data_IF_201153732928
#
_entry.id   IF_201153732928
#
_cell.length_a   1.000
_cell.length_b   1.000
_cell.length_c   1.000
_cell.angle_alpha   90.00
_cell.angle_beta   90.00
_cell.angle_gamma   90.00
#
_symmetry.space_group_name_H-M   'P 1'
#
loop_
_entity.id
_entity.type
_entity.pdbx_description
1 polymer ?
#
# COMPACT_ATOMS: atom_id res chain seq x y z
N UNK A 1 -14.93 23.74 -36.72
CA UNK A 1 -15.67 24.90 -36.10
C UNK A 1 -14.57 26.13 -35.21
N UNK A 2 -15.17 26.80 -35.60
CA UNK A 2 -14.71 28.00 -35.26
C UNK A 2 -13.04 28.11 -33.44
N UNK A 3 -12.02 28.13 -32.93
CA UNK A 3 -11.58 28.41 -32.29
C UNK A 3 -11.77 29.91 -31.71
N UNK A 4 -12.96 29.97 -31.19
CA UNK A 4 -13.38 31.27 -30.44
C UNK A 4 -12.57 31.05 -28.95
N UNK A 5 -11.95 31.91 -28.45
CA UNK A 5 -11.08 31.86 -27.03
C UNK A 5 -12.15 31.97 -26.04
N UNK A 6 -12.08 30.95 -25.34
CA UNK A 6 -13.06 30.42 -23.78
C UNK A 6 -12.67 31.98 -23.07
N UNK A 7 -12.44 33.15 -23.57
CA UNK A 7 -12.49 34.87 -22.85
C UNK A 7 -13.70 35.37 -23.90
N UNK A 8 -13.98 34.68 -24.71
CA UNK A 8 -15.14 35.53 -25.45
C UNK A 8 -16.45 35.31 -24.85
N UNK A 9 -16.95 34.23 -24.04
CA UNK A 9 -17.58 33.68 -23.46
C UNK A 9 -17.55 34.16 -21.61
N UNK A 10 -17.36 34.89 -21.13
CA UNK A 10 -16.64 35.52 -20.04
C UNK A 10 -17.25 36.89 -19.79
N UNK A 11 -18.04 36.85 -19.08
CA UNK A 11 -18.94 37.95 -18.36
C UNK A 11 -18.52 38.21 -16.84
N UNK A 12 -17.88 39.20 -16.60
CA UNK A 12 -17.15 39.54 -15.35
C UNK A 12 -16.63 38.09 -14.85
N UNK A 13 -16.99 37.27 -14.04
CA UNK A 13 -17.05 36.26 -13.44
C UNK A 13 -18.06 35.04 -13.84
N UNK A 14 -18.94 35.16 -14.93
CA UNK A 14 -19.61 34.13 -14.94
C UNK A 14 -18.90 33.41 -16.61
N UNK A 15 -19.12 32.46 -16.84
CA UNK A 15 -18.53 31.59 -18.18
C UNK A 15 -19.59 30.62 -19.22
N UNK A 16 -20.14 31.48 -20.08
CA UNK A 16 -21.53 30.72 -20.14
C UNK A 16 -21.07 30.02 -21.21
N UNK A 17 -20.85 27.91 -21.23
CA UNK A 17 -20.50 27.52 -22.28
C UNK A 17 -21.59 26.51 -22.45
N UNK A 18 -22.98 27.06 -22.11
CA UNK A 18 -23.91 26.36 -22.82
C UNK A 18 -24.05 26.07 -24.03
N UNK A 19 -24.62 24.57 -24.88
CA UNK A 19 -25.18 24.63 -26.12
C UNK A 19 -23.88 24.68 -27.12
N UNK A 20 -22.68 25.04 -26.99
CA UNK A 20 -22.12 24.05 -27.34
C UNK A 20 -21.16 23.16 -27.70
N UNK A 21 -22.35 21.87 -27.93
CA UNK A 21 -21.94 20.62 -27.79
C UNK A 21 -20.55 19.65 -27.61
N UNK A 22 -20.17 20.38 -26.04
CA UNK A 22 -19.06 19.77 -25.64
C UNK A 22 -19.84 18.40 -24.85
N UNK A 23 -18.64 17.27 -25.04
CA UNK A 23 -18.29 16.02 -24.58
C UNK A 23 -18.08 15.51 -23.38
N UNK A 24 -16.63 16.81 -23.32
CA UNK A 24 -15.79 16.55 -22.01
C UNK A 24 -15.59 17.99 -22.09
N UNK A 25 -15.45 18.19 -20.77
CA UNK A 25 -15.43 19.82 -19.76
C UNK A 25 -14.16 20.44 -20.59
N UNK A 26 -13.71 21.33 -20.82
CA UNK A 26 -13.01 22.35 -21.65
C UNK A 26 -12.15 22.58 -19.87
N UNK A 27 -10.78 22.22 -19.32
CA UNK A 27 -10.29 22.21 -18.04
C UNK A 27 -9.57 23.71 -18.04
N UNK A 28 -10.12 24.43 -18.65
CA UNK A 28 -8.99 25.93 -19.01
C UNK A 28 -9.92 26.91 -18.11
N UNK A 29 -10.96 26.48 -17.03
CA UNK A 29 -11.57 27.77 -16.45
C UNK A 29 -11.50 28.46 -14.83
N UNK A 30 -9.55 28.93 -15.02
CA UNK A 30 -9.58 28.59 -13.15
C UNK A 30 -10.13 30.02 -12.46
N UNK A 31 -10.78 30.83 -13.45
CA UNK A 31 -11.08 32.05 -12.79
C UNK A 31 -12.90 32.65 -12.24
N UNK A 32 -13.54 31.20 -13.01
CA UNK A 32 -15.09 31.81 -13.10
C UNK A 32 -16.00 31.47 -11.64
N UNK A 33 -16.63 32.15 -11.30
CA UNK A 33 -17.76 31.92 -9.95
C UNK A 33 -18.96 31.25 -10.10
N UNK A 34 -19.45 31.75 -11.58
CA UNK A 34 -20.40 31.36 -12.04
C UNK A 34 -19.79 30.49 -13.52
N UNK A 35 -20.15 29.24 -13.81
CA UNK A 35 -19.83 28.24 -14.66
C UNK A 35 -21.14 27.40 -15.33
N UNK A 36 -21.86 27.75 -16.48
CA UNK A 36 -22.71 27.38 -17.05
C UNK A 36 -22.51 26.63 -18.45
N UNK A 37 -22.44 25.32 -18.14
CA UNK A 37 -22.22 23.98 -18.74
C UNK A 37 -23.62 23.02 -19.69
N UNK A 38 -24.62 23.67 -18.87
CA UNK A 38 -25.81 23.04 -19.67
C UNK A 38 -26.23 22.93 -21.07
N UNK A 39 -26.96 22.12 -21.45
CA UNK A 39 -27.42 22.18 -22.61
C UNK A 39 -26.47 21.12 -23.39
N UNK A 40 -25.28 20.61 -23.24
CA UNK A 40 -24.12 19.66 -23.75
C UNK A 40 -24.44 17.86 -23.97
N UNK A 41 -23.37 17.58 -24.21
CA UNK A 41 -23.37 16.27 -24.02
C UNK A 41 -22.41 15.59 -23.31
N UNK A 42 -21.97 15.93 -22.10
CA UNK A 42 -21.01 15.77 -21.16
C UNK A 42 -21.72 14.87 -20.28
N UNK A 43 -20.86 13.20 -20.23
CA UNK A 43 -21.07 12.61 -19.92
C UNK A 43 -20.35 11.98 -18.64
N UNK A 44 -19.32 13.24 -18.24
CA UNK A 44 -18.31 12.83 -16.72
C UNK A 44 -17.75 14.12 -16.97
N UNK A 45 -17.08 14.32 -15.69
CA UNK A 45 -16.60 15.27 -15.09
C UNK A 45 -14.96 14.81 -14.47
N UNK A 46 -13.69 15.39 -15.20
CA UNK A 46 -12.75 14.83 -15.22
C UNK A 46 -12.28 15.01 -13.56
N UNK A 47 -11.89 13.86 -12.57
CA UNK A 47 -11.62 14.24 -11.40
C UNK A 47 -11.07 15.61 -10.81
N UNK A 48 -10.30 16.13 -11.92
CA UNK A 48 -9.42 17.44 -11.18
C UNK A 48 -10.63 18.47 -11.73
N UNK A 49 -11.95 18.45 -11.66
CA UNK A 49 -12.70 19.80 -12.34
C UNK A 49 -12.71 20.19 -10.81
N UNK A 50 -13.24 19.34 -9.79
CA UNK A 50 -13.57 20.08 -8.69
C UNK A 50 -11.91 20.49 -7.96
N UNK A 51 -11.23 20.32 -8.27
CA UNK A 51 -10.15 20.72 -7.55
C UNK A 51 -9.46 22.47 -8.23
N UNK A 52 -10.12 22.49 -9.72
CA UNK A 52 -9.48 23.23 -10.51
C UNK A 52 -10.45 24.30 -10.13
N UNK A 53 -11.83 24.31 -9.42
CA UNK A 53 -12.66 25.22 -9.61
C UNK A 53 -13.23 25.50 -8.59
N UNK A 54 -12.35 25.81 -7.23
CA UNK A 54 -12.92 25.73 -5.80
C UNK A 54 -13.47 27.33 -5.42
N UNK A 55 -13.52 28.34 -6.36
CA UNK A 55 -13.55 29.32 -6.48
C UNK A 55 -15.50 29.32 -6.97
N UNK A 56 -16.13 28.33 -7.88
CA UNK A 56 -17.32 28.29 -7.99
C UNK A 56 -18.61 28.87 -6.86
N UNK A 57 -19.43 29.51 -7.45
CA UNK A 57 -20.53 29.56 -6.21
C UNK A 57 -21.89 29.14 -7.08
N UNK A 58 -22.06 29.13 -8.48
CA UNK A 58 -22.87 28.34 -9.49
C UNK A 58 -22.37 27.53 -9.91
N UNK A 59 -22.71 26.20 -10.85
CA UNK A 59 -22.76 25.29 -11.56
C UNK A 59 -23.65 25.05 -12.17
N UNK A 60 -24.46 25.48 -13.38
CA UNK A 60 -25.26 24.63 -13.63
C UNK A 60 -24.45 23.46 -15.26
N UNK A 61 -25.51 22.38 -14.57
CA UNK A 61 -24.84 21.12 -15.42
C UNK A 61 -25.82 20.40 -16.26
N UNK A 62 -27.03 21.01 -16.20
CA UNK A 62 -28.26 20.15 -16.66
C UNK A 62 -28.54 20.15 -18.01
N UNK A 63 -29.41 19.15 -18.42
CA UNK A 63 -29.67 18.73 -20.05
C UNK A 63 -27.71 18.30 -20.22
N UNK A 64 -27.70 17.49 -19.28
CA UNK A 64 -26.12 16.77 -19.99
C UNK A 64 -26.30 15.22 -19.76
N UNK A 65 -25.48 14.43 -20.24
CA UNK A 65 -25.25 12.99 -20.10
C UNK A 65 -24.71 12.69 -19.32
N UNK A 66 -24.38 13.15 -17.70
CA UNK A 66 -24.00 12.88 -16.50
C UNK A 66 -24.10 11.38 -16.07
N UNK A 67 -23.56 10.32 -15.96
CA UNK A 67 -24.13 9.25 -15.56
C UNK A 67 -23.51 8.66 -13.90
N UNK A 68 -22.21 10.16 -13.83
CA UNK A 68 -21.67 9.65 -12.28
C UNK A 68 -20.99 10.82 -12.09
N UNK A 69 -21.08 11.64 -10.58
CA UNK A 69 -20.32 12.85 -10.48
C UNK A 69 -18.81 12.39 -9.77
N UNK A 70 -18.02 12.56 -9.67
CA UNK A 70 -16.96 12.68 -9.01
C UNK A 70 -16.59 12.54 -7.31
N UNK A 71 -15.98 11.82 -7.12
CA UNK A 71 -16.19 11.54 -5.83
C UNK A 71 -15.52 12.49 -4.97
N UNK A 72 -15.10 13.66 -5.39
CA UNK A 72 -14.35 14.59 -4.71
C UNK A 72 -14.87 15.73 -5.09
N UNK A 73 -16.21 15.83 -5.60
CA UNK A 73 -17.40 17.04 -5.73
C UNK A 73 -17.68 18.13 -4.54
N UNK A 74 -17.11 17.73 -2.99
CA UNK A 74 -17.04 18.37 -2.24
C UNK A 74 -15.88 19.14 -1.86
N UNK A 75 -14.62 19.31 -2.97
CA UNK A 75 -13.90 20.25 -3.02
C UNK A 75 -14.11 21.88 -3.43
N UNK A 76 -15.76 21.82 -4.09
CA UNK A 76 -16.35 22.93 -4.89
C UNK A 76 -17.20 23.61 -3.41
N UNK A 77 -16.40 23.83 -2.57
CA UNK A 77 -16.57 24.49 -1.03
C UNK A 77 -17.34 25.48 -1.51
N UNK A 78 -17.28 26.63 -1.99
CA UNK A 78 -18.19 27.69 -1.93
C UNK A 78 -19.53 27.58 -2.73
N UNK A 79 -19.47 26.03 -3.50
CA UNK A 79 -20.43 25.75 -3.97
C UNK A 79 -22.04 26.37 -3.54
N UNK A 80 -23.14 26.92 -3.88
CA UNK A 80 -24.46 27.65 -3.63
C UNK A 80 -25.66 26.61 -4.43
N UNK A 81 -24.97 26.97 -5.74
CA UNK A 81 -26.24 26.35 -6.71
C UNK A 81 -25.90 25.71 -7.26
N UNK A 82 -26.28 24.32 -7.66
CA UNK A 82 -25.87 22.85 -8.58
C UNK A 82 -26.99 22.34 -8.96
N UNK A 83 -27.09 22.71 -10.31
CA UNK A 83 -28.00 22.22 -11.14
C UNK A 83 -27.43 21.25 -11.88
N UNK A 84 -28.18 19.71 -12.19
CA UNK A 84 -27.80 18.34 -12.52
C UNK A 84 -29.28 18.06 -13.37
N UNK A 85 -30.29 18.64 -13.03
CA UNK A 85 -31.48 18.46 -14.22
C UNK A 85 -31.39 17.71 -15.62
N UNK A 86 -32.25 17.00 -15.30
CA UNK A 86 -32.38 16.02 -16.86
C UNK A 86 -30.70 15.11 -17.48
N UNK A 87 -30.46 15.01 -16.30
CA UNK A 87 -29.08 13.94 -16.85
C UNK A 87 -29.69 12.46 -16.77
N UNK A 88 -28.08 11.54 -16.16
CA UNK A 88 -28.30 10.16 -16.43
C UNK A 88 -27.81 9.47 -14.80
N UNK A 89 -27.74 10.48 -13.80
CA UNK A 89 -27.74 10.02 -12.75
C UNK A 89 -28.49 8.94 -12.28
N UNK A 90 -28.04 7.89 -11.92
CA UNK A 90 -28.69 7.19 -10.37
C UNK A 90 -28.31 7.00 -8.93
N UNK A 91 -27.12 7.69 -8.86
CA UNK A 91 -26.81 8.19 -7.91
C UNK A 91 -25.67 9.46 -7.27
N UNK A 92 -25.64 9.84 -6.11
CA UNK A 92 -24.39 11.13 -5.81
C UNK A 92 -22.91 10.29 -5.19
N UNK A 93 -21.98 11.04 -5.48
CA UNK A 93 -21.19 10.52 -4.43
C UNK A 93 -21.66 10.86 -3.22
N UNK A 94 -20.83 9.93 -2.06
CA UNK A 94 -21.37 10.20 -0.66
C UNK A 94 -20.96 11.46 -0.18
N UNK A 95 -19.67 12.12 -1.11
CA UNK A 95 -19.08 12.80 -0.08
C UNK A 95 -20.12 14.73 -0.03
N UNK A 96 -20.74 14.43 -1.35
CA UNK A 96 -22.20 15.41 -1.25
C UNK A 96 -22.28 16.15 0.01
N UNK A 97 -22.71 15.22 0.87
CA UNK A 97 -22.88 15.55 2.31
C UNK A 97 -21.77 16.96 3.41
N UNK A 98 -20.82 16.86 2.95
CA UNK A 98 -19.72 17.89 2.76
C UNK A 98 -19.67 19.34 2.33
N UNK A 99 -20.26 19.36 1.22
CA UNK A 99 -21.15 20.31 0.61
C UNK A 99 -21.79 21.57 1.66
N UNK A 100 -21.02 22.21 2.75
CA UNK A 100 -21.88 22.88 3.59
C UNK A 100 -22.72 23.92 2.85
N UNK A 101 -22.30 24.52 1.95
CA UNK A 101 -22.79 25.64 1.51
C UNK A 101 -23.37 25.62 0.00
N UNK A 102 -23.89 24.33 -0.15
CA UNK A 102 -24.98 23.34 -1.02
C UNK A 102 -25.99 24.56 -0.39
N UNK A 103 -27.36 25.29 -0.82
CA UNK A 103 -28.12 25.46 -0.74
C UNK A 103 -29.29 25.54 -1.61
N UNK A 104 -29.13 24.77 -2.88
CA UNK A 104 -30.06 24.81 -4.14
C UNK A 104 -29.34 23.53 -5.04
N UNK A 105 -30.09 22.89 -4.91
CA UNK A 105 -29.85 21.85 -6.01
C UNK A 105 -31.18 20.91 -6.65
N UNK A 106 -30.91 20.94 -8.05
CA UNK A 106 -31.95 20.14 -8.91
C UNK A 106 -31.44 18.88 -9.54
N UNK A 107 -32.05 17.49 -9.22
CA UNK A 107 -31.55 16.09 -9.85
C UNK A 107 -33.05 15.70 -10.79
N UNK A 108 -33.94 16.61 -11.31
CA UNK A 108 -34.68 16.43 -11.71
C UNK A 108 -34.88 15.52 -12.90
N UNK A 109 -35.51 14.42 -13.53
CA UNK A 109 -35.39 13.97 -14.98
C UNK A 109 -34.14 13.43 -14.99
N UNK A 110 -33.64 12.67 -13.74
CA UNK A 110 -32.68 11.59 -13.92
C UNK A 110 -33.03 10.27 -13.24
N UNK A 111 -32.43 8.93 -13.68
CA UNK A 111 -32.85 7.74 -13.74
C UNK A 111 -31.95 7.50 -11.71
N UNK A 112 -32.67 8.19 -10.80
CA UNK A 112 -32.20 8.01 -9.60
C UNK A 112 -33.00 6.58 -8.94
N UNK A 113 -32.12 5.76 -8.29
CA UNK A 113 -32.50 5.01 -7.58
C UNK A 113 -33.34 5.59 -6.58
N UNK A 114 -34.68 4.55 -6.10
CA UNK A 114 -35.88 4.70 -5.45
C UNK A 114 -35.93 5.49 -3.88
N UNK A 115 -34.92 5.32 -3.64
CA UNK A 115 -34.47 5.81 -2.10
C UNK A 115 -34.11 7.39 -2.51
N UNK A 116 -33.36 7.93 -2.91
CA UNK A 116 -32.65 9.13 -3.20
C UNK A 116 -33.56 9.98 -4.52
N UNK A 117 -34.24 9.27 -4.79
CA UNK A 117 -35.21 10.24 -5.58
C UNK A 117 -36.37 10.34 -4.41
N UNK A 118 -36.87 9.80 -3.35
CA UNK A 118 -37.84 9.53 -2.46
C UNK A 118 -37.52 11.28 -1.39
N UNK A 119 -36.20 11.08 -1.12
CA UNK A 119 -35.32 11.97 -0.94
C UNK A 119 -35.14 13.08 -1.35
N UNK A 120 -34.95 13.09 -2.74
CA UNK A 120 -34.95 14.74 -3.31
C UNK A 120 -35.96 15.51 -3.15
N UNK A 121 -36.92 14.17 -3.64
CA UNK A 121 -38.15 15.34 -4.02
C UNK A 121 -38.58 15.95 -5.50
N UNK A 122 -39.43 16.41 -5.24
CA UNK A 122 -39.85 17.70 -6.55
C UNK A 122 -38.90 19.10 -6.60
N UNK A 123 -38.74 19.87 -7.57
CA UNK A 123 -38.24 21.04 -7.30
C UNK A 123 -38.12 22.14 -8.04
N UNK A 124 -39.86 21.80 -8.15
CA UNK A 124 -40.77 23.11 -8.91
C UNK A 124 -40.42 24.62 -8.87
N UNK A 125 -40.34 24.95 -7.79
CA UNK A 125 -39.97 26.22 -6.73
C UNK A 125 -38.72 26.50 -6.12
N UNK A 126 -38.02 27.51 -5.98
CA UNK A 126 -37.35 27.65 -5.33
C UNK A 126 -36.72 27.20 -4.00
N UNK A 127 -38.15 26.58 -2.86
CA UNK A 127 -38.30 26.54 -1.82
C UNK A 127 -38.33 25.14 -1.88
N UNK A 128 -38.31 24.26 -2.55
CA UNK A 128 -38.12 22.74 -2.92
C UNK A 128 -37.06 22.43 -3.65
N UNK A 129 -36.42 23.21 -4.93
CA UNK A 129 -34.91 22.80 -4.49
C UNK A 129 -33.87 23.17 -3.59
N UNK A 130 -34.54 23.93 -2.30
CA UNK A 130 -33.56 24.32 -1.58
C UNK A 130 -33.96 23.38 0.01
N UNK A 131 -34.89 22.55 -0.51
CA UNK A 131 -35.08 21.74 0.83
C UNK A 131 -34.39 19.79 -0.11
N UNK A 132 -34.41 20.06 -1.44
CA UNK A 132 -33.64 18.89 -1.78
C UNK A 132 -32.13 19.24 -1.71
N UNK A 133 -31.74 20.28 -1.71
CA UNK A 133 -29.80 20.32 -1.31
C UNK A 133 -29.83 19.68 0.06
N UNK A 134 -31.06 20.56 1.27
CA UNK A 134 -30.38 19.65 2.26
C UNK A 134 -30.50 18.61 2.92
N UNK A 135 -31.63 18.23 2.07
CA UNK A 135 -32.30 16.71 2.58
C UNK A 135 -31.33 15.61 1.89
N UNK A 136 -30.89 16.06 0.94
CA UNK A 136 -29.98 14.89 0.00
C UNK A 136 -28.92 15.17 1.03
N UNK A 137 -28.18 16.47 1.52
CA UNK A 137 -27.11 16.25 1.90
C UNK A 137 -27.08 15.36 3.40
N UNK A 138 -28.02 15.61 3.97
CA UNK A 138 -28.61 14.67 5.56
C UNK A 138 -28.61 13.55 5.19
N UNK A 139 -29.95 12.91 4.06
CA UNK A 139 -29.37 11.69 3.52
C UNK A 139 -28.01 10.94 3.58
N UNK A 140 -26.94 11.84 3.01
CA UNK A 140 -25.49 11.19 2.50
C UNK A 140 -24.85 11.18 3.66
N UNK A 141 -25.01 12.31 4.67
CA UNK A 141 -24.40 12.08 5.83
C UNK A 141 -24.72 10.87 6.57
N UNK A 142 -25.97 10.77 6.63
CA UNK A 142 -26.40 9.13 7.65
C UNK A 142 -25.72 8.03 7.05
N UNK A 143 -25.89 7.93 5.66
CA UNK A 143 -25.24 7.11 4.51
C UNK A 143 -23.41 6.70 5.15
N UNK A 144 -22.82 7.68 5.05
CA UNK A 144 -21.25 8.13 5.64
C UNK A 144 -21.66 7.29 6.85
N UNK A 145 -22.09 8.01 8.11
CA UNK A 145 -21.96 7.26 9.41
C UNK A 145 -22.00 5.79 9.05
N UNK A 146 -23.51 4.78 8.73
CA UNK A 146 -23.22 3.60 8.52
C UNK A 146 -22.33 2.46 7.78
N UNK A 147 -21.58 3.51 6.76
CA UNK A 147 -20.09 2.84 5.84
C UNK A 147 -19.06 2.78 6.82
N UNK A 148 -19.00 4.30 7.53
CA UNK A 148 -18.18 4.20 8.78
C UNK A 148 -18.10 3.30 9.55
N UNK A 149 -19.36 2.84 10.29
CA UNK A 149 -19.56 1.89 11.42
C UNK A 149 -19.51 0.37 10.75
N UNK A 150 -19.49 0.07 9.13
CA UNK A 150 -18.81 -1.12 8.99
C UNK A 150 -17.68 -1.18 8.92
N UNK A 151 -16.99 -0.03 7.89
CA UNK A 151 -15.51 -0.10 7.86
C UNK A 151 -14.91 -0.09 9.45
N UNK A 152 -15.11 0.68 10.63
CA UNK A 152 -14.39 -0.19 11.96
C UNK A 152 -15.24 -1.61 12.39
N UNK A 153 -16.44 -1.83 11.87
CA UNK A 153 -16.62 -2.82 12.32
C UNK A 153 -15.77 -4.45 11.40
N UNK A 154 -15.36 -4.20 10.63
CA UNK A 154 -14.54 -5.17 9.38
C UNK A 154 -13.43 -4.95 9.88
N UNK A 155 -12.24 -3.67 10.20
CA UNK A 155 -11.20 -3.72 11.01
C UNK A 155 -11.01 -4.27 12.35
N UNK A 156 -11.94 -4.15 13.02
CA UNK A 156 -11.83 -4.66 14.51
C UNK A 156 -12.07 -6.45 14.09
N UNK A 157 -12.45 -7.17 12.95
CA UNK A 157 -12.44 -8.58 13.14
C UNK A 157 -11.03 -8.98 12.58
N UNK A 158 -10.44 -7.84 11.59
CA UNK A 158 -9.23 -8.34 11.00
C UNK A 158 -8.03 -7.78 12.29
N UNK A 159 -8.48 -6.90 13.19
CA UNK A 159 -7.37 -7.10 14.24
C UNK A 159 -7.24 -8.07 15.08
N UNK A 160 -8.44 -8.52 15.45
CA UNK A 160 -8.72 -10.00 15.72
C UNK A 160 -8.36 -11.24 15.32
N UNK A 161 -8.17 -11.37 14.36
CA UNK A 161 -7.48 -12.37 13.45
C UNK A 161 -6.27 -12.66 13.15
N UNK A 162 -5.55 -11.06 13.10
CA UNK A 162 -4.29 -10.98 13.11
C UNK A 162 -3.88 -11.54 14.66
N UNK A 163 -4.42 -10.28 16.00
CA UNK A 163 -3.69 -11.29 16.83
C UNK A 163 -4.00 -12.27 17.58
N UNK A 164 -4.80 -13.06 16.89
CA UNK A 164 -5.05 -14.80 16.75
C UNK A 164 -4.18 -15.46 16.00
N UNK A 165 -3.62 -14.93 14.99
CA UNK A 165 -2.64 -15.63 14.44
C UNK A 165 -1.06 -15.25 14.98
N UNK A 166 -1.07 -14.19 15.09
CA UNK A 166 0.39 -13.59 15.87
C UNK A 166 0.33 -14.51 17.14
N UNK A 167 -0.79 -15.00 17.75
CA UNK A 167 -0.44 -16.02 19.48
C UNK A 167 -0.16 -16.82 19.31
N UNK A 168 -0.43 -18.02 18.05
CA UNK A 168 -0.16 -19.50 17.67
C UNK A 168 1.22 -19.53 16.81
N UNK A 169 1.40 -18.07 16.22
CA UNK A 169 3.07 -18.50 15.62
C UNK A 169 3.86 -18.15 16.98
N UNK A 170 3.51 -17.34 17.75
CA UNK A 170 4.51 -17.64 19.26
C UNK A 170 3.94 -18.76 20.31
N UNK A 171 2.95 -19.14 20.20
CA UNK A 171 2.85 -20.55 20.93
C UNK A 171 3.58 -21.49 20.07
N UNK A 172 3.61 -21.39 18.38
CA UNK A 172 4.51 -22.68 17.71
C UNK A 172 6.25 -22.30 17.84
N UNK A 173 6.56 -20.93 18.04
CA UNK A 173 7.70 -20.97 18.40
C UNK A 173 8.29 -20.84 19.40
N UNK A 174 7.39 -20.71 20.06
CA UNK A 174 8.02 -21.50 22.01
C UNK A 174 8.13 -22.67 22.09
N UNK A 175 7.06 -23.86 21.37
CA UNK A 175 7.38 -25.01 21.18
C UNK A 175 8.45 -25.48 20.41
N UNK A 176 8.59 -24.94 19.53
CA UNK A 176 9.74 -25.21 18.43
C UNK A 176 10.94 -24.83 19.32
N UNK A 177 11.00 -23.54 20.09
CA UNK A 177 12.52 -23.69 21.07
C UNK A 177 12.44 -24.69 21.79
N UNK A 178 11.47 -24.87 22.60
CA UNK A 178 11.40 -26.07 23.74
C UNK A 178 11.81 -27.44 22.85
N UNK A 179 11.69 -27.91 21.76
CA UNK A 179 11.85 -29.25 21.17
C UNK A 179 13.31 -28.87 20.81
N UNK A 180 13.89 -27.46 20.37
CA UNK A 180 15.45 -27.42 20.32
C UNK A 180 16.04 -27.24 21.44
N UNK A 181 15.30 -27.12 22.63
CA UNK A 181 16.54 -27.23 24.29
C UNK A 181 16.50 -28.68 24.23
N UNK A 182 15.50 -29.37 24.35
CA UNK A 182 14.94 -31.21 24.72
C UNK A 182 16.16 -31.71 24.05
N UNK A 183 16.20 -31.54 22.28
CA UNK A 183 17.33 -31.83 21.61
C UNK A 183 18.63 -31.80 22.05
N UNK A 184 19.23 -30.51 21.82
CA UNK A 184 20.37 -30.25 22.56
C UNK A 184 21.01 -30.80 23.66
N UNK A 185 19.92 -31.24 24.45
CA UNK A 185 20.32 -31.97 25.47
C UNK A 185 20.83 -32.74 25.69
N UNK A 186 19.45 -33.88 24.89
CA UNK A 186 19.66 -35.31 24.35
C UNK A 186 20.98 -35.82 23.79
N UNK A 187 21.28 -34.51 23.09
CA UNK A 187 22.75 -35.09 21.76
C UNK A 187 23.68 -34.41 22.92
N UNK A 188 23.95 -33.60 23.98
CA UNK A 188 24.57 -33.66 25.10
C UNK A 188 24.94 -34.92 26.05
N UNK A 189 23.89 -35.42 26.65
CA UNK A 189 23.74 -37.06 27.57
C UNK A 189 24.35 -37.67 26.59
N UNK A 190 23.96 -37.94 24.86
CA UNK A 190 24.41 -39.29 24.17
C UNK A 190 26.01 -38.96 24.24
N UNK A 191 26.54 -37.98 24.12
CA UNK A 191 27.99 -37.48 23.82
C UNK A 191 28.82 -37.66 25.05
N UNK A 192 28.07 -37.67 26.14
CA UNK A 192 28.59 -38.00 27.55
C UNK A 192 29.21 -39.61 27.59
N UNK A 193 27.53 -40.11 27.32
CA UNK A 193 27.75 -41.23 27.38
C UNK A 193 28.50 -42.16 26.23
N UNK A 194 29.07 -42.08 25.20
CA UNK A 194 30.06 -42.13 24.47
C UNK A 194 31.14 -42.10 24.88
N UNK A 195 31.32 -40.76 25.63
CA UNK A 195 32.72 -40.44 26.15
C UNK A 195 33.26 -41.89 27.95
N UNK A 196 31.89 -42.29 28.35
CA UNK A 196 32.01 -43.13 29.26
C UNK A 196 32.46 -44.39 28.82
N UNK A 197 31.87 -44.83 27.82
CA UNK A 197 31.86 -46.16 27.19
C UNK A 197 33.44 -46.12 26.49
N UNK A 198 34.10 -45.27 26.07
CA UNK A 198 34.88 -45.40 25.43
C UNK A 198 36.08 -45.24 26.81
N UNK A 199 35.68 -44.49 27.56
CA UNK A 199 36.84 -44.84 29.57
C UNK A 199 37.02 -46.18 29.35
N UNK A 200 35.43 -46.57 29.31
CA UNK A 200 35.92 -48.15 30.15
C UNK A 200 35.99 -49.14 29.00
N UNK A 201 36.28 -48.81 27.33
CA UNK A 201 37.44 -49.63 26.62
C UNK A 201 38.49 -49.24 27.27
N UNK A 202 38.97 -48.14 27.37
CA UNK A 202 40.77 -47.79 27.76
C UNK A 202 40.73 -48.32 29.11
N UNK A 203 40.33 -48.39 29.71
CA UNK A 203 40.31 -49.04 31.55
C UNK A 203 40.06 -50.96 31.15
N UNK A 204 39.29 -51.15 30.14
CA UNK A 204 39.38 -52.99 30.28
C UNK A 204 40.83 -52.96 28.92
N UNK A 205 41.02 -52.26 28.09
CA UNK A 205 42.62 -52.17 27.38
C UNK A 205 43.70 -52.28 28.23
N UNK A 206 43.64 -51.42 29.20
CA UNK A 206 44.75 -51.59 30.01
C UNK A 206 45.00 -52.04 31.03
N UNK A 207 44.01 -53.28 32.06
CA UNK A 207 44.05 -54.40 32.59
C UNK A 207 44.72 -55.44 31.53
N UNK A 208 44.17 -55.25 30.39
CA UNK A 208 44.48 -56.57 29.24
C UNK A 208 46.24 -56.12 29.07
N UNK A 209 46.92 -54.73 29.02
CA UNK A 209 47.84 -54.25 28.82
C UNK A 209 48.92 -54.74 30.28
N UNK A 210 48.23 -54.92 31.67
CA UNK A 210 49.01 -54.95 32.85
C UNK A 210 49.57 -56.47 32.75
N UNK A 211 49.11 -57.66 31.81
CA UNK A 211 49.60 -59.08 32.05
C UNK A 211 51.06 -59.10 31.27
N UNK A 212 51.37 -58.11 30.21
CA UNK A 212 52.17 -58.28 29.43
C UNK A 212 53.29 -57.41 28.84
N UNK A 213 54.41 -57.01 30.05
CA UNK A 213 55.59 -56.73 29.83
C UNK A 213 56.52 -57.22 30.62
N UNK A 214 57.73 -58.33 30.44
CA UNK A 214 58.90 -58.27 31.38
C UNK A 214 59.39 -58.34 30.08
N UNK A 215 60.68 -57.24 29.98
CA UNK A 215 62.12 -57.92 29.00
C UNK A 215 62.03 -57.44 27.42
N UNK A 216 62.97 -56.88 26.81
CA UNK A 216 64.23 -56.26 27.09
C UNK A 216 65.01 -55.43 26.37
N UNK A 217 66.27 -55.10 26.70
CA UNK A 217 67.51 -54.30 26.50
C UNK A 217 67.88 -54.31 25.15
N UNK A 218 68.17 -52.82 24.52
CA UNK A 218 69.61 -52.95 23.99
C UNK A 218 69.88 -52.68 22.59
N UNK A 219 70.29 -51.61 21.74
CA UNK A 219 71.67 -51.25 21.43
C UNK A 219 71.67 -51.14 20.10
N UNK A 220 72.95 -49.78 20.05
CA UNK A 220 73.47 -49.13 18.80
C UNK A 220 73.37 -48.18 17.86
N UNK A 221 72.95 -47.05 17.79
CA UNK A 221 74.50 -46.43 17.21
C UNK A 221 74.54 -45.19 15.97
N UNK A 222 74.80 -44.25 15.58
CA UNK A 222 75.31 -43.47 14.69
C UNK A 222 74.46 -42.67 13.17
N UNK A 223 74.63 -41.81 13.16
CA UNK A 223 74.78 -40.81 11.82
C UNK A 223 73.55 -40.05 11.90
N UNK A 224 73.55 -38.50 11.60
CA UNK A 224 73.23 -37.41 10.95
C UNK A 224 73.83 -36.75 9.63
N UNK A 225 72.86 -36.80 8.09
CA UNK A 225 72.60 -35.33 8.67
C UNK A 225 71.69 -34.94 7.94
N UNK A 226 71.14 -33.48 7.83
CA UNK A 226 70.08 -32.73 7.90
C UNK A 226 69.43 -33.13 5.94
N UNK A 227 68.05 -33.48 5.77
CA UNK A 227 67.64 -33.20 4.49
C UNK A 227 66.08 -32.57 4.92
N UNK A 228 65.31 -31.73 3.94
CA UNK A 228 64.01 -31.12 4.13
C UNK A 228 62.89 -31.53 4.45
N UNK A 229 61.83 -30.56 4.78
CA UNK A 229 60.66 -30.99 5.11
C UNK A 229 59.94 -31.08 3.60
N UNK A 230 59.69 -32.50 3.02
CA UNK A 230 59.10 -32.48 1.99
C UNK A 230 57.72 -31.88 2.26
N UNK A 231 57.09 -31.49 0.90
CA UNK A 231 56.15 -30.55 1.02
C UNK A 231 54.50 -31.21 0.41
N UNK A 232 53.42 -30.98 1.01
CA UNK A 232 51.90 -31.80 -0.26
C UNK A 232 51.45 -32.81 0.50
N UNK A 233 50.16 -32.32 1.08
CA UNK A 233 48.85 -31.56 0.55
C UNK A 233 48.38 -30.89 1.39
N UNK A 234 47.79 -29.76 1.49
CA UNK A 234 47.00 -28.69 1.91
C UNK A 234 46.45 -28.16 0.38
N UNK A 235 45.00 -28.90 0.29
CA UNK A 235 44.09 -28.82 -0.25
C UNK A 235 43.64 -27.45 0.47
N UNK A 236 43.77 -25.94 -0.13
CA UNK A 236 43.03 -25.24 0.40
C UNK A 236 41.97 -24.54 0.82
N UNK A 237 41.66 -24.43 2.15
CA UNK A 237 40.67 -23.53 2.67
C UNK A 237 39.91 -22.62 1.68
N UNK A 238 38.54 -23.35 0.55
CA UNK A 238 37.74 -22.50 -0.28
C UNK A 238 37.21 -21.30 0.90
N UNK A 239 37.66 -20.00 1.36
CA UNK A 239 37.32 -19.34 2.55
C UNK A 239 36.14 -19.07 2.86
N UNK A 240 35.34 -19.04 3.24
CA UNK A 240 33.73 -18.36 3.27
C UNK A 240 33.98 -17.33 2.99
N UNK A 241 34.97 -16.18 3.28
CA UNK A 241 35.69 -14.98 2.56
C UNK A 241 34.80 -14.85 1.04
N UNK A 242 35.13 -15.46 0.15
CA UNK A 242 35.26 -15.79 -0.83
C UNK A 242 33.58 -16.39 -1.65
N UNK A 243 33.42 -16.85 -1.02
CA UNK A 243 31.90 -17.12 -1.37
C UNK A 243 30.85 -15.56 -0.63
N UNK A 244 31.03 -15.09 0.46
CA UNK A 244 30.23 -13.90 0.58
C UNK A 244 30.82 -12.99 -0.15
N UNK A 245 32.49 -12.56 -0.88
CA UNK A 245 32.50 -11.30 -2.34
C UNK A 245 31.17 -12.27 -3.12
N UNK A 246 31.19 -12.79 -3.67
CA UNK A 246 30.57 -13.60 -4.64
C UNK A 246 29.28 -13.08 -4.61
N UNK A 247 28.49 -13.31 -3.46
CA UNK A 247 27.57 -13.13 -2.72
C UNK A 247 26.87 -11.67 -3.21
N UNK A 248 27.72 -10.80 -2.50
CA UNK A 248 27.83 -9.63 -2.32
C UNK A 248 28.19 -8.63 -3.31
N UNK A 249 28.61 -9.59 -4.58
CA UNK A 249 28.75 -9.16 -5.89
C UNK A 249 27.60 -9.27 -6.76
N UNK A 250 26.67 -10.10 -6.92
CA UNK A 250 25.83 -10.72 -7.19
C UNK A 250 24.71 -9.75 -6.92
N UNK A 251 24.41 -9.59 -5.25
CA UNK A 251 23.34 -8.32 -4.80
C UNK A 251 23.80 -7.45 -5.15
N UNK A 252 24.80 -6.79 -5.64
CA UNK A 252 25.39 -5.27 -6.22
C UNK A 252 24.51 -5.19 -7.88
N UNK A 253 24.82 -6.34 -8.13
CA UNK A 253 24.53 -6.44 -9.63
C UNK A 253 22.68 -6.57 -10.02
N UNK A 254 22.02 -7.42 -9.08
CA UNK A 254 20.85 -7.81 -8.92
C UNK A 254 20.28 -6.30 -8.65
N UNK A 255 20.77 -5.23 -7.85
CA UNK A 255 20.11 -4.78 -7.80
C UNK A 255 20.37 -3.26 -8.32
N UNK A 256 21.58 -3.21 -9.39
CA UNK A 256 22.00 -2.53 -10.24
C UNK A 256 20.83 -2.39 -11.52
N UNK A 257 20.79 -3.76 -11.77
CA UNK A 257 19.66 -4.30 -12.92
C UNK A 257 18.43 -3.89 -12.46
N UNK A 258 17.69 -3.96 -11.13
CA UNK A 258 16.90 -3.59 -10.49
C UNK A 258 16.29 -1.90 -10.60
N UNK A 259 17.53 -1.33 -10.45
CA UNK A 259 17.40 -0.15 -10.52
C UNK A 259 17.32 1.13 -12.26
N UNK A 260 18.12 -0.05 -12.93
CA UNK A 260 18.17 0.30 -14.51
C UNK A 260 16.90 0.36 -15.28
N UNK A 261 16.07 -1.23 -14.69
CA UNK A 261 14.91 -1.68 -15.18
C UNK A 261 13.63 -0.24 -14.65
N UNK A 262 14.13 -0.11 -13.42
CA UNK A 262 12.81 0.78 -12.80
C UNK A 262 13.20 2.03 -13.56
N UNK A 263 14.58 2.71 -14.13
CA UNK A 263 14.32 3.76 -14.49
C UNK A 263 13.89 4.04 -16.14
N UNK A 264 14.14 2.71 -16.79
CA UNK A 264 12.99 2.35 -18.31
C UNK A 264 12.11 2.38 -18.53
N UNK A 265 11.25 1.81 -17.23
CA UNK A 265 9.89 1.12 -17.50
C UNK A 265 9.39 1.21 -16.06
N UNK A 266 8.02 2.30 -16.52
CA UNK A 266 7.02 2.62 -15.19
C UNK A 266 6.14 1.45 -15.00
N UNK A 267 6.70 0.35 -14.12
CA UNK A 267 5.99 -0.80 -13.36
C UNK A 267 5.28 -0.71 -12.07
N UNK A 268 4.58 -0.95 -11.82
CA UNK A 268 3.63 -1.22 -10.99
C UNK A 268 4.56 -1.72 -9.18
N UNK A 269 5.34 -2.70 -9.68
CA UNK A 269 6.70 -2.61 -8.44
C UNK A 269 8.00 -2.01 -8.26
N UNK A 270 7.86 -0.74 -9.20
CA UNK A 270 9.01 -0.04 -8.98
C UNK A 270 8.36 1.15 -8.22
N UNK A 271 7.09 1.68 -8.52
CA UNK A 271 5.82 2.95 -7.93
C UNK A 271 6.00 2.19 -6.42
N UNK A 272 5.91 1.00 -5.86
CA UNK A 272 5.68 0.64 -4.88
C UNK A 272 7.17 0.30 -3.57
N UNK A 273 8.20 0.44 -4.10
CA UNK A 273 9.39 0.20 -3.58
C UNK A 273 9.97 1.88 -3.11
N UNK A 274 9.61 2.88 -4.25
CA UNK A 274 10.48 3.84 -4.02
C UNK A 274 9.25 5.01 -2.91
N UNK A 275 7.72 4.44 -2.71
CA UNK A 275 6.97 4.79 -1.65
C UNK A 275 7.50 4.11 0.00
N UNK A 276 8.45 2.57 -0.28
CA UNK A 276 8.43 2.30 0.92
C UNK A 276 10.21 2.79 1.66
N UNK A 277 10.84 3.05 0.80
CA UNK A 277 11.99 3.68 0.99
C UNK A 277 12.02 4.93 1.42
N UNK A 278 10.93 5.52 1.35
CA UNK A 278 10.40 7.07 1.66
C UNK A 278 10.32 6.92 2.68
N UNK A 279 9.28 5.95 2.85
CA UNK A 279 8.64 5.94 4.40
C UNK A 279 9.35 5.68 5.44
N UNK A 280 10.65 4.82 5.07
CA UNK A 280 11.63 4.38 6.52
C UNK A 280 12.63 5.59 6.27
N UNK A 281 12.95 5.89 5.58
CA UNK A 281 13.81 7.06 5.16
C UNK A 281 12.99 8.47 6.23
N UNK A 282 11.81 8.24 5.96
CA UNK A 282 11.16 9.97 7.03
C UNK A 282 11.57 9.22 8.70
N UNK A 283 11.33 7.62 9.24
CA UNK A 283 11.17 7.17 10.12
C UNK A 283 12.14 6.93 10.52
N UNK A 284 13.75 7.27 9.72
CA UNK A 284 14.75 7.42 10.41
C UNK A 284 15.43 8.67 10.99
N UNK A 285 14.79 9.86 10.00
CA UNK A 285 14.93 11.18 10.42
C UNK A 285 14.57 11.72 11.79
N UNK A 286 13.48 10.54 12.30
CA UNK A 286 12.26 11.35 12.94
C UNK A 286 13.20 10.45 14.29
N UNK A 287 13.64 9.23 14.25
CA UNK A 287 14.58 8.77 15.43
C UNK A 287 16.13 9.48 15.88
N UNK A 288 16.44 10.14 14.68
CA UNK A 288 17.94 10.96 15.00
C UNK A 288 17.70 12.25 15.84
N UNK A 289 16.27 13.28 15.86
CA UNK A 289 16.24 13.85 16.68
C UNK A 289 15.69 13.75 17.59
#
# INVERSE_FOLDING_TARGET
MSRGGLSEHLNENELDLSMLQYEVVPVAVKKATQLDLSANSIRELPQTFASSLTRLVKLDLSKNRLEILPDNINLLQNLHTLDLYANRLTSLPVSIFEMKNLKWLDLKDNPLNAELKAVAGDCLDKKECERCAKDVREYYANVNVELEKKKVKKLKKERKREALRNRLEEEEAKKKKEIQKLEKERRRQEFLRKKEENTKSEEKNNKDVTENETKTEKDTNSDQPKIKPSKRNNSESFTLKSIFVIFLVALISLLVSLWFYCSNYNDILCTEGKYWIEMYWKKLQLKLK
#
